data_IF_183916470273
#
_entry.id   IF_183916470273
#
_cell.length_a   1.000
_cell.length_b   1.000
_cell.length_c   1.000
_cell.angle_alpha   90.00
_cell.angle_beta   90.00
_cell.angle_gamma   90.00
#
_symmetry.space_group_name_H-M   'P 1'
#
loop_
_entity.id
_entity.type
_entity.pdbx_description
1 polymer ?
#
# COMPACT_ATOMS: atom_id res chain seq x y z
N UNK A 1 -36.41 -30.72 -9.27
CA UNK A 1 -36.25 -29.17 -8.00
C UNK A 1 -34.95 -28.60 -8.76
N UNK A 2 -33.93 -28.80 -9.59
CA UNK A 2 -33.12 -28.45 -10.53
C UNK A 2 -33.34 -27.58 -11.65
N UNK A 3 -33.95 -27.60 -11.88
CA UNK A 3 -34.36 -26.54 -13.29
C UNK A 3 -34.94 -25.46 -13.23
N UNK A 4 -35.75 -25.28 -11.96
CA UNK A 4 -36.32 -23.95 -10.82
C UNK A 4 -34.97 -23.16 -10.88
N UNK A 5 -34.00 -23.82 -10.36
CA UNK A 5 -32.45 -22.96 -9.72
C UNK A 5 -31.81 -22.62 -10.79
N UNK A 6 -31.94 -23.22 -11.68
CA UNK A 6 -30.71 -23.05 -13.04
C UNK A 6 -31.59 -21.74 -14.20
N UNK A 7 -32.65 -22.06 -13.96
CA UNK A 7 -33.29 -20.36 -14.63
C UNK A 7 -33.60 -19.43 -13.65
N UNK A 8 -33.64 -19.44 -11.95
CA UNK A 8 -33.75 -18.72 -11.40
C UNK A 8 -32.42 -17.57 -11.82
N UNK A 9 -31.06 -18.61 -11.36
CA UNK A 9 -29.70 -18.08 -11.43
C UNK A 9 -29.47 -17.20 -12.66
N UNK A 10 -29.60 -18.03 -14.11
CA UNK A 10 -30.05 -17.60 -15.39
C UNK A 10 -31.21 -15.75 -15.42
N UNK A 11 -31.85 -15.68 -15.09
CA UNK A 11 -32.43 -14.37 -14.77
C UNK A 11 -31.65 -13.70 -13.76
N UNK A 12 -31.00 -14.28 -12.84
CA UNK A 12 -30.69 -13.06 -12.11
C UNK A 12 -29.09 -12.83 -12.38
N UNK A 13 -28.53 -13.44 -13.39
CA UNK A 13 -27.13 -13.00 -14.34
C UNK A 13 -27.76 -12.25 -15.02
N UNK A 14 -28.47 -12.28 -16.49
CA UNK A 14 -29.14 -11.22 -17.13
C UNK A 14 -29.74 -10.05 -16.16
N UNK A 15 -30.70 -10.26 -14.74
CA UNK A 15 -30.70 -8.73 -15.01
C UNK A 15 -29.50 -7.99 -14.32
N UNK A 16 -28.54 -8.55 -13.16
CA UNK A 16 -27.17 -8.14 -13.34
C UNK A 16 -26.31 -7.40 -14.70
N UNK A 17 -26.75 -7.98 -15.34
CA UNK A 17 -25.59 -7.70 -16.90
C UNK A 17 -26.34 -6.38 -17.72
N UNK A 18 -27.91 -6.26 -17.57
CA UNK A 18 -28.98 -5.46 -18.24
C UNK A 18 -28.83 -3.59 -17.20
N UNK A 19 -28.23 -4.46 -15.69
CA UNK A 19 -28.21 -3.20 -14.79
C UNK A 19 -26.64 -2.60 -15.05
N UNK A 20 -25.76 -3.44 -15.42
CA UNK A 20 -24.45 -3.00 -15.87
C UNK A 20 -24.50 -2.25 -16.75
N UNK A 21 -24.75 -2.79 -18.29
CA UNK A 21 -25.42 -2.03 -19.66
C UNK A 21 -26.06 -0.69 -18.97
N UNK A 22 -27.13 -0.81 -18.56
CA UNK A 22 -27.57 0.52 -18.49
C UNK A 22 -26.66 1.51 -17.62
N UNK A 23 -26.08 1.12 -16.65
CA UNK A 23 -25.35 1.98 -16.11
C UNK A 23 -24.24 2.88 -17.06
N UNK A 24 -23.72 2.15 -18.27
CA UNK A 24 -22.32 2.18 -19.08
C UNK A 24 -22.95 2.99 -19.46
N UNK A 25 -24.03 2.62 -19.96
CA UNK A 25 -24.96 3.51 -21.60
C UNK A 25 -25.02 5.03 -20.78
N UNK A 26 -25.63 5.22 -19.56
CA UNK A 26 -25.79 6.33 -18.65
C UNK A 26 -24.49 7.19 -18.62
N UNK A 27 -23.38 6.35 -18.14
CA UNK A 27 -21.91 7.17 -18.17
C UNK A 27 -21.53 8.30 -19.48
N UNK A 28 -21.79 7.06 -20.74
CA UNK A 28 -21.43 7.76 -21.77
C UNK A 28 -22.54 8.61 -22.56
N UNK A 29 -23.55 8.79 -22.19
CA UNK A 29 -24.62 10.10 -22.74
C UNK A 29 -24.04 10.91 -21.68
N UNK A 30 -23.52 11.04 -20.31
CA UNK A 30 -22.57 12.12 -19.52
C UNK A 30 -21.76 12.49 -20.48
N UNK A 31 -20.54 11.82 -20.71
CA UNK A 31 -19.09 11.73 -21.17
C UNK A 31 -19.86 12.81 -22.41
N UNK A 32 -20.54 12.32 -23.41
CA UNK A 32 -21.15 13.20 -24.90
C UNK A 32 -21.35 14.45 -24.57
N UNK A 33 -22.34 14.47 -23.33
CA UNK A 33 -23.21 16.02 -23.03
C UNK A 33 -21.83 17.15 -22.56
N UNK A 34 -21.14 16.55 -22.10
CA UNK A 34 -19.76 16.91 -21.52
C UNK A 34 -19.19 18.16 -22.58
N UNK A 35 -19.25 19.51 -21.73
CA UNK A 35 -19.02 21.00 -22.08
C UNK A 35 -17.50 20.76 -22.38
N UNK A 36 -17.42 21.52 -23.05
CA UNK A 36 -15.56 22.06 -23.60
C UNK A 36 -14.97 22.29 -21.92
N UNK A 37 -15.68 23.70 -21.02
CA UNK A 37 -15.19 23.55 -19.94
C UNK A 37 -15.10 22.63 -19.02
N UNK A 38 -16.31 21.67 -18.55
CA UNK A 38 -15.31 20.32 -17.83
C UNK A 38 -14.77 19.31 -18.19
N UNK A 39 -14.61 19.58 -19.24
CA UNK A 39 -13.67 18.95 -20.05
C UNK A 39 -12.01 19.37 -19.96
N UNK A 40 -12.05 20.64 -19.50
CA UNK A 40 -10.70 21.76 -19.25
C UNK A 40 -10.42 21.17 -17.58
N UNK A 41 -11.85 21.70 -16.46
CA UNK A 41 -11.74 21.57 -15.42
C UNK A 41 -11.44 19.66 -15.35
N UNK A 42 -11.51 18.87 -15.81
CA UNK A 42 -11.02 17.16 -15.86
C UNK A 42 -9.66 17.61 -15.83
N UNK A 43 -9.42 18.01 -17.07
CA UNK A 43 -7.39 18.12 -17.40
C UNK A 43 -6.96 18.40 -16.21
N UNK A 44 -7.38 19.65 -15.92
CA UNK A 44 -7.02 20.37 -14.89
C UNK A 44 -6.63 19.33 -13.48
N UNK A 45 -7.75 19.10 -12.88
CA UNK A 45 -7.95 18.04 -11.63
C UNK A 45 -6.88 16.72 -12.21
N UNK A 46 -6.78 15.85 -12.89
CA UNK A 46 -5.88 14.90 -13.47
C UNK A 46 -4.20 15.93 -13.64
N UNK A 47 -4.22 16.47 -14.45
CA UNK A 47 -2.60 17.53 -13.84
C UNK A 47 -1.98 17.32 -12.51
N UNK A 48 -3.21 18.13 -11.93
CA UNK A 48 -3.00 18.15 -10.63
C UNK A 48 -2.26 17.30 -9.69
N UNK A 49 -3.51 15.68 -9.87
CA UNK A 49 -3.08 15.00 -9.33
C UNK A 49 -2.03 14.20 -9.69
N UNK A 50 -1.42 14.23 -10.71
CA UNK A 50 0.08 13.62 -11.39
C UNK A 50 1.14 14.13 -10.84
N UNK A 51 0.69 15.96 -10.78
CA UNK A 51 1.69 16.95 -9.95
C UNK A 51 2.04 16.16 -8.37
N UNK A 52 0.86 15.76 -7.94
CA UNK A 52 1.21 15.70 -6.49
C UNK A 52 1.19 14.25 -5.92
N UNK A 53 1.33 13.29 -7.15
CA UNK A 53 1.79 11.94 -7.15
C UNK A 53 3.21 11.69 -7.76
N UNK A 54 3.87 13.11 -8.20
CA UNK A 54 5.19 13.12 -8.41
C UNK A 54 5.78 13.75 -7.45
N UNK A 55 5.35 14.31 -6.63
CA UNK A 55 5.90 14.85 -5.80
C UNK A 55 6.23 14.23 -4.81
N UNK A 56 4.88 13.16 -4.09
CA UNK A 56 4.98 12.38 -3.19
C UNK A 56 5.91 11.49 -3.55
N UNK A 57 6.10 10.93 -4.65
CA UNK A 57 7.11 9.76 -4.53
C UNK A 57 8.62 10.24 -4.42
N UNK A 58 8.77 11.73 -5.00
CA UNK A 58 10.29 12.25 -4.68
C UNK A 58 10.50 12.55 -3.46
N UNK A 59 9.26 12.63 -2.67
CA UNK A 59 9.70 13.35 -1.27
C UNK A 59 9.57 11.25 -0.41
N UNK A 60 9.19 10.07 -0.82
CA UNK A 60 9.39 9.26 -0.69
C UNK A 60 10.98 8.94 -0.77
N UNK A 61 11.57 8.79 -2.12
CA UNK A 61 13.05 8.88 -2.41
C UNK A 61 13.77 9.62 -2.01
N UNK A 62 13.32 10.83 -2.01
CA UNK A 62 14.36 11.43 -0.65
C UNK A 62 14.92 10.95 0.87
N UNK A 63 13.67 10.36 1.40
CA UNK A 63 13.41 9.31 2.67
C UNK A 63 13.94 8.63 2.87
N UNK A 64 14.28 7.81 1.47
CA UNK A 64 14.89 6.28 1.44
C UNK A 64 14.06 5.70 1.17
N UNK A 65 13.49 5.90 0.68
CA UNK A 65 12.36 4.83 0.24
C UNK A 65 12.65 3.92 -1.23
N UNK A 66 12.18 3.03 -1.67
CA UNK A 66 12.89 2.37 -2.39
C UNK A 66 14.32 1.57 -2.40
N UNK A 67 14.85 1.28 -1.10
CA UNK A 67 15.95 0.55 -0.46
C UNK A 67 15.36 -0.01 0.83
N UNK A 68 16.34 -1.33 0.83
CA UNK A 68 16.25 -2.50 1.90
C UNK A 68 17.46 -1.63 2.54
N UNK A 69 17.18 -1.20 3.91
CA UNK A 69 18.63 -0.48 4.70
C UNK A 69 18.12 -1.10 5.78
N UNK A 70 19.57 -1.49 6.69
CA UNK A 70 19.41 -1.47 7.82
C UNK A 70 19.62 -0.46 9.10
N UNK A 71 18.40 -0.88 9.78
CA UNK A 71 18.13 0.66 11.08
C UNK A 71 19.43 0.37 12.39
N UNK A 72 20.57 0.92 12.66
CA UNK A 72 21.71 0.94 13.16
C UNK A 72 20.98 0.53 14.85
N UNK A 73 19.89 0.76 15.24
CA UNK A 73 19.34 1.00 16.61
C UNK A 73 17.95 1.11 16.80
N UNK A 74 17.56 1.19 17.93
CA UNK A 74 16.30 1.60 18.58
C UNK A 74 15.53 3.00 18.40
N UNK A 75 16.62 4.39 18.74
CA UNK A 75 15.93 5.55 18.15
C UNK A 75 15.59 5.75 17.23
N UNK A 76 16.78 5.23 16.07
CA UNK A 76 16.93 5.51 14.52
C UNK A 76 15.46 4.86 13.79
N UNK A 77 15.23 3.34 14.58
CA UNK A 77 13.31 2.79 14.37
C UNK A 77 12.84 3.86 14.52
N UNK A 78 12.67 4.15 15.64
CA UNK A 78 11.42 5.14 16.16
C UNK A 78 11.32 6.60 15.08
N UNK A 79 12.59 6.97 14.73
CA UNK A 79 12.54 7.93 13.97
C UNK A 79 11.80 7.85 12.13
N UNK A 80 12.14 6.58 12.16
CA UNK A 80 11.88 6.33 10.46
C UNK A 80 10.35 6.08 10.82
N UNK A 81 9.54 5.16 11.65
CA UNK A 81 8.22 5.01 11.45
C UNK A 81 7.83 6.45 11.63
N UNK A 82 8.07 7.63 12.42
CA UNK A 82 7.36 9.37 11.87
C UNK A 82 7.66 8.97 10.78
N UNK A 83 8.58 9.27 10.13
CA UNK A 83 9.13 9.79 8.86
C UNK A 83 7.91 9.59 7.87
N UNK A 84 7.64 8.09 7.99
CA UNK A 84 6.88 7.02 6.80
C UNK A 84 5.85 6.76 7.25
N UNK A 85 4.68 6.99 6.52
CA UNK A 85 3.44 6.69 6.09
C UNK A 85 3.45 5.08 6.66
N UNK A 86 4.17 4.46 5.95
CA UNK A 86 4.03 2.67 5.84
C UNK A 86 5.45 2.09 6.02
N UNK A 87 5.71 1.34 6.99
CA UNK A 87 7.07 0.43 6.82
C UNK A 87 6.73 -1.37 6.62
N UNK A 88 7.79 -1.67 6.50
CA UNK A 88 7.84 -2.96 6.35
C UNK A 88 9.25 -3.21 6.99
N UNK A 89 8.93 -3.72 8.24
CA UNK A 89 10.30 -4.21 8.71
C UNK A 89 11.01 -5.49 9.15
N UNK A 90 12.10 -5.98 8.88
CA UNK A 90 12.54 -7.12 9.35
C UNK A 90 13.10 -7.33 10.36
N UNK A 91 12.72 -7.90 11.54
CA UNK A 91 13.54 -8.14 12.59
C UNK A 91 14.06 -9.67 12.20
N UNK A 92 15.92 -9.81 12.27
CA UNK A 92 16.26 -10.46 11.83
C UNK A 92 17.68 -10.81 12.69
N UNK A 93 17.96 -12.01 12.62
CA UNK A 93 19.43 -12.63 13.27
C UNK A 93 20.25 -13.08 12.27
N UNK A 94 21.45 -12.50 11.69
CA UNK A 94 22.53 -13.19 11.46
C UNK A 94 22.70 -14.96 11.33
N UNK A 95 22.60 -15.29 12.68
CA UNK A 95 22.64 -17.05 12.38
C UNK A 95 21.37 -17.44 12.13
N UNK A 96 20.31 -17.09 11.51
CA UNK A 96 19.11 -17.88 11.50
C UNK A 96 18.97 -17.43 9.90
N UNK A 97 19.69 -18.71 8.81
CA UNK A 97 19.20 -18.95 7.50
C UNK A 97 18.27 -18.29 7.13
N UNK A 98 16.71 -18.74 7.69
CA UNK A 98 15.41 -17.64 7.33
C UNK A 98 15.38 -16.61 7.16
N UNK A 99 16.49 -15.63 7.64
CA UNK A 99 16.36 -14.09 7.33
C UNK A 99 17.08 -13.83 6.07
N UNK A 100 17.78 -14.56 5.71
CA UNK A 100 18.88 -14.42 4.42
C UNK A 100 17.24 -14.35 3.44
N UNK A 101 16.92 -15.46 3.43
CA UNK A 101 15.05 -15.77 2.30
C UNK A 101 15.10 -14.17 2.15
N UNK A 102 14.51 -14.17 3.71
CA UNK A 102 13.23 -12.33 3.32
C UNK A 102 14.01 -11.40 3.15
N UNK A 103 15.49 -11.42 3.63
CA UNK A 103 16.34 -10.20 3.20
C UNK A 103 16.16 -9.91 1.48
N UNK A 104 16.09 -11.25 0.86
CA UNK A 104 16.48 -11.33 -0.78
C UNK A 104 15.33 -11.19 -1.00
N UNK A 105 13.99 -11.30 -0.88
CA UNK A 105 12.81 -10.84 -0.83
C UNK A 105 12.29 -9.49 -1.14
N UNK A 106 12.79 -8.99 0.05
CA UNK A 106 12.35 -7.30 0.39
C UNK A 106 13.62 -6.73 -0.61
N UNK A 107 14.47 -7.25 -0.07
CA UNK A 107 15.49 -5.70 -1.26
C UNK A 107 15.11 -5.98 -3.19
N UNK A 108 14.44 -7.12 -3.65
CA UNK A 108 13.66 -7.34 -4.49
C UNK A 108 12.62 -6.51 -4.55
N UNK A 109 11.89 -6.46 -3.50
CA UNK A 109 10.44 -5.42 -3.45
C UNK A 109 10.58 -4.36 -3.28
N UNK A 110 11.53 -3.43 -2.53
CA UNK A 110 12.00 -2.49 -2.17
C UNK A 110 11.44 -1.54 -3.44
N UNK A 111 12.46 -1.63 -4.32
CA UNK A 111 12.66 -0.49 -5.29
C UNK A 111 11.03 -0.75 -6.32
N UNK A 112 10.44 -1.85 -5.55
CA UNK A 112 9.17 -1.56 -6.35
C UNK A 112 7.73 -1.12 -5.82
N UNK A 113 8.37 -1.47 -4.72
CA UNK A 113 6.62 -0.30 -3.56
C UNK A 113 7.38 0.71 -2.89
N UNK A 114 7.61 1.79 -3.27
CA UNK A 114 8.16 3.07 -2.85
C UNK A 114 7.28 3.83 -2.05
N UNK A 115 6.09 3.58 -1.98
CA UNK A 115 4.81 4.04 -1.36
C UNK A 115 4.85 3.32 0.24
N UNK A 116 6.18 2.51 0.14
CA UNK A 116 6.49 1.60 1.88
C UNK A 116 7.81 1.21 2.27
N UNK A 117 8.33 1.86 3.28
CA UNK A 117 9.90 2.01 3.23
C UNK A 117 10.16 0.58 3.90
N UNK A 118 11.09 -0.24 2.95
CA UNK A 118 11.15 -1.29 3.75
C UNK A 118 12.65 -1.06 4.62
N UNK A 119 12.91 -1.88 5.71
CA UNK A 119 13.70 -1.79 6.51
C UNK A 119 14.07 -2.80 7.56
N UNK A 120 15.26 -3.08 7.98
CA UNK A 120 15.28 -4.49 8.71
C UNK A 120 16.45 -4.21 10.30
N UNK A 121 16.05 -4.99 10.99
CA UNK A 121 16.88 -4.50 12.85
C UNK A 121 16.99 -5.99 13.00
N UNK A 122 18.28 -5.47 13.66
CA UNK A 122 19.45 -6.56 14.23
C UNK A 122 18.39 -6.94 15.60
N UNK A 123 17.31 -7.80 15.80
CA UNK A 123 16.72 -8.81 17.06
C UNK A 123 17.83 -8.74 18.21
N UNK A 124 19.24 -8.62 18.07
CA UNK A 124 20.28 -8.97 18.64
C UNK A 124 20.52 -7.87 19.61
N UNK A 125 20.60 -6.73 19.11
CA UNK A 125 21.13 -5.21 19.11
C UNK A 125 19.51 -4.28 19.59
N UNK A 126 18.72 -4.71 19.44
CA UNK A 126 17.36 -3.87 19.40
C UNK A 126 16.17 -4.57 20.36
N UNK A 127 17.01 -5.28 21.81
CA UNK A 127 16.11 -5.70 22.47
C UNK A 127 15.16 -5.10 23.48
N UNK A 128 14.80 -3.74 23.23
CA UNK A 128 13.71 -3.40 24.11
C UNK A 128 12.70 -2.96 22.77
N UNK A 129 12.69 -3.30 21.59
CA UNK A 129 11.86 -3.00 20.36
C UNK A 129 11.16 -4.67 20.47
N UNK A 130 12.00 -5.58 20.14
CA UNK A 130 12.19 -7.28 20.46
C UNK A 130 10.64 -7.30 21.83
N UNK A 131 11.55 -6.90 22.76
CA UNK A 131 10.43 -7.36 23.90
C UNK A 131 9.05 -6.47 23.61
N UNK A 132 9.06 -5.04 23.79
CA UNK A 132 7.96 -3.84 23.52
C UNK A 132 7.10 -4.43 21.97
N UNK A 133 7.48 -5.09 21.15
CA UNK A 133 6.55 -5.69 19.72
C UNK A 133 6.17 -7.20 20.02
N UNK A 134 6.78 -7.68 21.62
CA UNK A 134 6.41 -9.38 21.88
C UNK A 134 7.14 -10.30 20.29
N UNK A 135 8.17 -9.96 19.83
CA UNK A 135 9.05 -10.56 18.58
C UNK A 135 9.58 -12.07 19.29
N UNK A 136 9.11 -12.96 19.40
CA UNK A 136 9.27 -14.21 19.54
C UNK A 136 10.06 -15.32 18.79
N UNK A 137 9.85 -15.29 17.60
CA UNK A 137 10.28 -16.01 16.61
C UNK A 137 10.92 -15.08 15.53
N UNK A 138 12.12 -15.74 15.01
CA UNK A 138 12.52 -14.92 13.79
C UNK A 138 12.59 -15.98 12.30
N UNK A 139 12.62 -15.28 11.04
CA UNK A 139 12.37 -13.83 10.89
C UNK A 139 11.18 -13.91 10.93
N UNK A 140 10.81 -12.45 11.46
CA UNK A 140 9.96 -11.38 11.92
C UNK A 140 9.27 -10.42 10.67
N UNK A 141 8.46 -10.32 10.37
CA UNK A 141 8.25 -8.98 9.78
C UNK A 141 6.86 -7.79 9.92
N UNK A 142 7.13 -7.26 10.98
CA UNK A 142 5.96 -6.11 10.89
C UNK A 142 5.80 -4.80 9.85
N UNK A 143 4.64 -4.87 10.02
CA UNK A 143 3.81 -3.82 8.96
C UNK A 143 2.85 -2.76 9.94
N UNK A 144 3.91 -1.78 9.81
CA UNK A 144 3.70 -0.76 10.66
C UNK A 144 2.66 0.68 9.20
N UNK A 145 1.95 0.79 9.81
CA UNK A 145 0.75 2.04 9.11
C UNK A 145 0.63 3.18 10.48
N UNK A 146 1.37 4.11 9.78
CA UNK A 146 1.05 5.60 10.66
C UNK A 146 -0.50 5.90 10.15
N UNK A 147 -1.52 6.26 11.37
CA UNK A 147 -3.05 6.75 11.37
C UNK A 147 -2.94 7.89 11.78
N UNK A 148 -2.74 9.03 10.72
CA UNK A 148 -3.08 10.35 11.52
C UNK A 148 -4.44 10.24 12.22
N UNK A 149 -4.48 10.12 13.36
CA UNK A 149 -6.13 10.13 13.88
C UNK A 149 -5.55 11.76 14.25
N UNK A 150 -6.43 12.51 13.06
CA UNK A 150 -7.08 14.17 12.84
C UNK A 150 -8.14 13.81 11.76
N UNK A 151 -9.44 13.56 12.39
CA UNK A 151 -10.42 13.39 11.47
C UNK A 151 -11.26 13.40 13.10
N UNK A 152 -11.99 15.00 13.73
CA UNK A 152 -12.54 14.91 14.37
C UNK A 152 -11.94 16.49 15.41
N UNK A 153 -12.09 17.53 14.74
CA UNK A 153 -12.19 18.76 15.89
C UNK A 153 -12.99 20.13 14.67
#
# INVERSE_FOLDING_TARGET
>A
MAGNIEHHIQNTVLQAAKMVEEQVDSELDKLDRMTTDEMEDLRDKRMEQLKKQEQQKREWLHKGHGQYTEIPGEKEFFKETKDSPRIVCHFFRNSTFRCKIVDKHLALLAPKHIEAKFVKVDAERCHFLVQRLNVRVLPTILLIKMVNSWIGS
#
